data_IF_385479678814
#
_entry.id   IF_385479678814
#
_cell.length_a   1.000
_cell.length_b   1.000
_cell.length_c   1.000
_cell.angle_alpha   90.00
_cell.angle_beta   90.00
_cell.angle_gamma   90.00
#
_symmetry.space_group_name_H-M   'P 1'
#
loop_
_entity.id
_entity.type
_entity.pdbx_description
1 polymer ?
#
# COMPACT_ATOMS: atom_id res chain seq x y z
N UNK A 1 -0.60 -5.98 15.52
CA UNK A 1 -0.95 -6.22 14.37
C UNK A 1 -2.31 -5.77 13.29
N UNK A 2 -1.87 -4.97 12.46
CA UNK A 2 -2.76 -4.11 11.70
C UNK A 2 -3.01 -4.94 10.57
N UNK A 3 -4.24 -5.28 10.41
CA UNK A 3 -4.43 -6.21 8.67
C UNK A 3 -5.19 -5.19 7.55
N UNK A 4 -4.31 -4.86 6.58
CA UNK A 4 -4.43 -4.08 5.39
C UNK A 4 -4.89 -5.21 4.26
N UNK A 5 -5.39 -4.16 3.21
CA UNK A 5 -5.20 -4.95 1.60
C UNK A 5 -4.37 -4.56 1.00
N UNK A 6 -3.18 -4.98 0.36
CA UNK A 6 -1.95 -5.35 -0.21
C UNK A 6 -2.31 -5.81 -1.99
N UNK A 7 -2.53 -4.50 -2.79
CA UNK A 7 -2.20 -4.71 -4.43
C UNK A 7 -0.73 -5.01 -4.53
N UNK A 8 -0.79 -6.32 -5.53
CA UNK A 8 0.05 -6.90 -5.38
C UNK A 8 0.24 -7.04 -7.17
N UNK A 9 1.71 -7.19 -7.55
CA UNK A 9 1.68 -7.54 -9.20
C UNK A 9 1.81 -9.38 -9.06
N UNK A 10 0.50 -9.90 -10.15
CA UNK A 10 0.38 -11.13 -10.08
C UNK A 10 1.01 -11.66 -10.98
N UNK A 11 1.82 -11.47 -12.34
CA UNK A 11 2.55 -11.50 -13.38
C UNK A 11 3.77 -11.98 -12.69
N UNK A 12 3.62 -13.10 -12.77
CA UNK A 12 5.55 -13.76 -12.51
C UNK A 12 6.17 -13.67 -13.07
N UNK A 13 7.77 -13.92 -13.22
CA UNK A 13 9.07 -13.28 -13.62
C UNK A 13 8.97 -13.58 -15.12
N UNK A 14 7.89 -13.62 -15.40
CA UNK A 14 7.93 -14.95 -16.87
C UNK A 14 6.98 -13.37 -18.01
N UNK A 15 7.23 -12.62 -18.25
CA UNK A 15 6.30 -12.10 -19.86
C UNK A 15 5.05 -11.62 -19.94
N UNK A 16 3.73 -11.91 -18.48
CA UNK A 16 2.35 -11.74 -18.78
C UNK A 16 2.41 -10.63 -18.34
N UNK A 17 1.52 -9.45 -19.28
CA UNK A 17 1.72 -8.12 -18.77
C UNK A 17 1.08 -7.56 -17.34
N UNK A 18 1.23 -5.95 -17.21
CA UNK A 18 0.94 -6.03 -15.88
C UNK A 18 -0.90 -6.34 -15.35
N UNK A 19 -0.71 -7.26 -14.37
CA UNK A 19 -1.91 -7.86 -13.74
C UNK A 19 -2.04 -7.69 -12.28
N UNK A 20 -2.75 -7.06 -11.42
CA UNK A 20 -2.74 -7.05 -10.27
C UNK A 20 -3.63 -7.75 -9.28
N UNK A 21 -3.67 -7.72 -8.35
CA UNK A 21 -4.52 -8.88 -7.20
C UNK A 21 -4.64 -8.13 -6.05
N UNK A 22 -5.21 -8.89 -4.91
CA UNK A 22 -5.75 -8.29 -4.23
C UNK A 22 -5.03 -8.99 -2.79
N UNK A 23 -4.62 -9.12 -1.72
CA UNK A 23 -4.21 -10.13 -0.86
C UNK A 23 -4.17 -9.22 0.80
N UNK A 24 -5.16 -9.86 1.66
CA UNK A 24 -4.72 -9.66 2.93
C UNK A 24 -3.24 -9.48 3.81
N UNK A 25 -3.07 -8.76 4.14
CA UNK A 25 -1.50 -8.25 5.00
C UNK A 25 -2.21 -8.22 6.44
N UNK A 26 -1.13 -8.47 7.02
CA UNK A 26 -0.64 -7.95 8.56
C UNK A 26 0.54 -7.45 8.51
N UNK A 27 0.58 -5.98 8.88
CA UNK A 27 1.61 -5.07 9.05
C UNK A 27 1.91 -5.08 10.48
N UNK A 28 2.75 -4.89 11.21
CA UNK A 28 3.76 -4.12 12.53
C UNK A 28 3.84 -2.59 12.23
N UNK A 29 3.07 -1.57 13.11
CA UNK A 29 3.28 -0.77 12.95
C UNK A 29 4.48 0.05 13.38
N UNK A 30 5.16 -1.05 13.81
CA UNK A 30 6.59 -0.57 15.14
C UNK A 30 7.56 -0.80 13.45
N UNK A 31 7.46 -0.99 12.78
CA UNK A 31 8.43 -1.62 11.67
C UNK A 31 8.03 -0.17 10.17
N UNK A 32 7.19 0.37 10.41
CA UNK A 32 6.60 1.15 9.63
C UNK A 32 7.32 2.46 9.58
N UNK A 33 8.50 2.58 8.59
CA UNK A 33 9.54 3.79 8.49
C UNK A 33 8.02 5.30 7.91
N UNK A 34 7.64 5.10 7.12
CA UNK A 34 7.30 6.39 6.30
C UNK A 34 5.72 5.83 5.65
N UNK A 35 4.85 6.07 5.13
CA UNK A 35 3.63 6.35 4.25
C UNK A 35 3.67 7.48 3.18
N UNK A 36 2.96 6.71 1.95
CA UNK A 36 2.67 8.12 0.99
C UNK A 36 1.49 7.38 -0.20
N UNK A 37 0.87 8.71 -0.45
CA UNK A 37 -0.07 8.17 -1.37
C UNK A 37 0.82 7.38 -2.71
N UNK A 38 -0.60 6.74 -3.10
CA UNK A 38 0.55 6.42 -4.71
C UNK A 38 -0.93 6.13 -5.54
N UNK A 39 -0.52 7.71 -6.45
CA UNK A 39 -1.41 7.97 -7.54
C UNK A 39 -1.00 7.06 -8.55
N UNK A 40 -0.20 6.72 -8.76
CA UNK A 40 0.21 5.47 -9.88
C UNK A 40 -0.43 4.21 -10.18
N UNK A 41 -1.12 3.52 -8.72
CA UNK A 41 -2.27 2.75 -8.69
C UNK A 41 -3.16 3.04 -8.98
N UNK A 42 -3.75 4.57 -8.66
CA UNK A 42 -4.75 4.75 -9.05
C UNK A 42 -5.21 4.77 -10.77
N UNK A 43 -4.21 5.28 -11.32
CA UNK A 43 -4.07 5.22 -12.39
C UNK A 43 -4.39 4.06 -13.06
N UNK A 44 -3.61 2.70 -12.52
CA UNK A 44 -3.61 1.19 -13.41
C UNK A 44 -4.90 1.01 -12.76
N UNK A 45 -6.04 1.06 -11.85
CA UNK A 45 -7.10 1.09 -11.44
C UNK A 45 -7.96 1.60 -13.17
N UNK A 46 -7.73 2.59 -13.24
CA UNK A 46 -8.83 3.99 -14.40
C UNK A 46 -8.81 2.65 -15.47
N UNK A 47 -7.29 2.32 -15.72
CA UNK A 47 -7.03 1.82 -16.96
C UNK A 47 -7.47 0.48 -17.02
N UNK A 48 -7.83 -0.75 -15.81
CA UNK A 48 -8.33 -1.86 -15.70
C UNK A 48 -7.13 -2.94 -15.39
N UNK A 49 -6.47 -2.63 -14.84
CA UNK A 49 -5.27 -3.33 -14.54
C UNK A 49 -5.35 -4.53 -13.12
N UNK A 50 -6.04 -3.27 -12.05
CA UNK A 50 -6.81 -4.01 -11.19
C UNK A 50 -8.08 -4.77 -10.86
N UNK A 51 -8.52 -5.08 -10.44
CA UNK A 51 -9.86 -5.99 -10.19
C UNK A 51 -10.74 -5.70 -10.47
N UNK A 52 -11.44 -5.69 -11.43
CA UNK A 52 -13.10 -5.02 -12.02
C UNK A 52 -13.74 -5.19 -10.95
N UNK A 53 -14.25 -5.71 -9.72
CA UNK A 53 -15.11 -5.27 -9.16
C UNK A 53 -14.53 -3.92 -7.92
N UNK A 54 -13.40 -3.43 -7.96
CA UNK A 54 -12.80 -2.49 -7.08
C UNK A 54 -13.36 -1.03 -7.14
N UNK A 55 -13.77 -0.23 -6.60
CA UNK A 55 -14.41 0.71 -6.67
C UNK A 55 -13.23 1.91 -7.29
N UNK A 56 -13.98 2.80 -8.17
CA UNK A 56 -12.22 3.76 -9.03
C UNK A 56 -12.17 4.63 -7.99
N UNK A 57 -13.37 4.65 -6.99
CA UNK A 57 -12.73 5.86 -6.03
C UNK A 57 -11.78 5.24 -4.75
N UNK A 58 -11.20 4.20 -4.67
CA UNK A 58 -10.27 3.96 -3.80
C UNK A 58 -9.13 4.27 -4.11
N UNK A 59 -8.17 5.05 -2.83
CA UNK A 59 -6.97 5.50 -2.73
C UNK A 59 -6.37 4.31 -2.65
N UNK A 60 -4.69 4.94 -3.11
CA UNK A 60 -3.84 3.62 -2.59
C UNK A 60 -2.90 4.59 -1.82
N UNK A 61 -2.05 3.45 -1.13
CA UNK A 61 -1.29 4.13 -0.02
C UNK A 61 0.27 2.78 -0.13
N UNK A 62 1.08 3.88 -0.64
CA UNK A 62 2.77 2.96 -0.38
C UNK A 62 3.48 3.00 1.15
N UNK A 63 3.29 1.99 1.63
CA UNK A 63 3.76 1.64 3.04
C UNK A 63 5.45 0.95 3.06
N UNK A 64 6.56 1.65 3.20
CA UNK A 64 7.53 1.54 3.91
C UNK A 64 8.18 1.51 4.83
N UNK A 65 8.19 -0.70 4.80
CA UNK A 65 8.65 -1.15 6.00
C UNK A 65 10.38 -1.33 6.31
N UNK A 66 10.89 -1.17 7.11
CA UNK A 66 12.08 -1.68 8.07
C UNK A 66 11.85 -2.80 7.83
N UNK A 67 12.83 -4.23 7.46
CA UNK A 67 12.98 -5.40 7.54
C UNK A 67 14.71 -6.08 7.79
N UNK A 68 15.17 -4.12 7.85
CA UNK A 68 16.90 -4.46 8.30
C UNK A 68 17.58 -4.04 7.02
N UNK A 69 18.11 -5.28 6.49
CA UNK A 69 19.50 -5.50 5.63
C UNK A 69 18.81 -4.49 3.82
N UNK A 70 17.21 -5.17 3.84
CA UNK A 70 16.47 -4.83 2.89
C UNK A 70 15.20 -3.78 3.37
N UNK A 71 14.88 -2.49 2.47
CA UNK A 71 13.63 -2.23 2.91
C UNK A 71 12.71 -2.68 2.21
N UNK A 72 11.22 -2.92 2.54
CA UNK A 72 10.51 -2.98 1.81
C UNK A 72 9.46 -2.41 1.52
N UNK A 73 8.96 -2.27 -0.23
CA UNK A 73 7.85 -1.31 0.19
C UNK A 73 6.48 -1.82 -0.08
N UNK A 74 5.31 -2.03 0.14
CA UNK A 74 4.12 -2.11 -0.54
C UNK A 74 3.18 -1.50 -0.39
N UNK A 75 1.86 -1.68 -1.31
CA UNK A 75 0.78 -0.79 -1.65
C UNK A 75 -0.01 -1.50 -0.90
N UNK A 76 -0.76 -0.32 -0.08
CA UNK A 76 -2.31 -0.72 0.01
C UNK A 76 -3.34 -0.33 -0.57
N UNK A 77 -4.57 -0.74 -0.40
CA UNK A 77 -5.96 0.07 -0.71
C UNK A 77 -6.48 0.97 0.59
N UNK A 78 -6.82 1.88 0.08
CA UNK A 78 -6.78 2.97 1.32
C UNK A 78 -6.11 4.35 1.49
N UNK A 79 -6.83 5.69 1.45
CA UNK A 79 -6.14 6.84 1.57
C UNK A 79 -5.20 6.86 2.41
N UNK A 80 -4.04 7.71 2.34
CA UNK A 80 -3.13 7.87 3.28
C UNK A 80 -3.24 8.14 4.39
N UNK A 81 -4.44 9.11 4.67
CA UNK A 81 -4.80 9.52 6.08
C UNK A 81 -5.15 8.61 6.80
N UNK A 82 -6.29 7.90 6.20
CA UNK A 82 -6.89 6.92 6.64
C UNK A 82 -6.16 5.57 7.09
N UNK A 83 -5.02 5.12 6.45
CA UNK A 83 -4.09 4.13 6.78
C UNK A 83 -3.14 4.58 8.03
N UNK A 84 -2.95 5.88 7.78
CA UNK A 84 -1.68 6.86 8.88
C UNK A 84 -2.97 6.19 10.20
N UNK A 85 -4.24 6.56 10.39
CA UNK A 85 -5.08 6.55 11.64
C UNK A 85 -5.13 5.32 11.89
N UNK A 86 -5.12 3.93 11.01
CA UNK A 86 -5.33 2.81 11.17
C UNK A 86 -3.95 2.27 12.06
N UNK A 87 -2.95 2.59 11.39
CA UNK A 87 -1.81 2.33 11.45
C UNK A 87 -1.06 3.44 12.59
N UNK A 88 -2.04 4.10 13.91
CA UNK A 88 -1.29 4.45 14.78
C UNK A 88 -0.42 6.11 14.44
N UNK A 89 0.32 6.51 13.02
CA UNK A 89 1.26 7.13 12.78
C UNK A 89 0.84 8.63 12.88
N UNK A 90 -0.55 9.20 12.88
CA UNK A 90 -0.82 10.65 13.41
C UNK A 90 -0.78 10.85 14.37
N UNK A 91 -0.11 10.03 15.38
CA UNK A 91 0.25 10.65 16.84
C UNK A 91 1.79 10.71 17.12
N UNK A 92 2.65 10.66 15.90
CA UNK A 92 4.11 10.74 16.98
C UNK A 92 4.41 11.88 16.56
N UNK A 93 4.54 12.71 17.64
CA UNK A 93 5.26 13.94 17.58
C UNK A 93 6.06 14.33 16.41
N UNK A 94 5.36 15.30 15.81
CA UNK A 94 6.00 16.41 14.54
C UNK A 94 7.52 16.32 15.30
N UNK A 95 8.90 15.97 15.31
CA UNK A 95 10.17 16.49 15.42
C UNK A 95 10.01 17.43 15.05
N UNK A 96 9.94 18.41 15.95
CA UNK A 96 10.00 20.06 15.82
C UNK A 96 11.52 20.05 15.20
N UNK A 97 12.17 20.25 14.38
CA UNK A 97 13.70 20.83 14.10
C UNK A 97 13.59 22.17 14.40
#
# INVERSE_FOLDING_TARGET
>A
MIQLVEVFNSSGHTGGGLKYNLREIFINPKHVVAIRPDDRMKKLLNEGYLPEEMDKRQGFTKVYLDRGQSGIDLTVVGEAGIVSQKLGLTQKELLKG
#
